data_IF_417131415100
#
_entry.id   IF_417131415100
#
_cell.length_a   1.000
_cell.length_b   1.000
_cell.length_c   1.000
_cell.angle_alpha   90.00
_cell.angle_beta   90.00
_cell.angle_gamma   90.00
#
_symmetry.space_group_name_H-M   'P 1'
#
loop_
_entity.id
_entity.type
_entity.pdbx_description
1 polymer ?
#
# COMPACT_ATOMS: atom_id res chain seq x y z
N UNK A 1 -4.88 20.34 -8.30
CA UNK A 1 -3.87 19.33 -7.99
C UNK A 1 -4.28 18.40 -6.70
N UNK A 2 -4.01 17.10 -6.84
CA UNK A 2 -4.43 16.46 -6.01
C UNK A 2 -3.71 16.77 -4.15
N UNK A 3 -4.02 17.47 -3.35
CA UNK A 3 -2.76 17.69 -2.00
C UNK A 3 -2.78 16.81 -1.39
N UNK A 4 -1.46 16.22 -0.82
CA UNK A 4 -1.34 14.84 0.31
C UNK A 4 -1.61 15.98 1.19
N UNK A 5 -2.48 15.05 2.19
CA UNK A 5 -2.39 15.27 3.78
C UNK A 5 -2.25 14.41 4.81
N UNK A 6 -1.36 15.16 5.60
CA UNK A 6 -0.95 13.51 6.48
C UNK A 6 -1.52 14.06 7.58
N UNK A 7 -2.21 12.92 8.52
CA UNK A 7 -2.80 12.95 9.64
C UNK A 7 -1.99 12.01 10.60
N UNK A 8 -1.58 13.05 11.80
CA UNK A 8 -1.04 12.00 12.86
C UNK A 8 -1.92 11.57 14.13
N UNK A 9 -1.86 10.28 14.41
CA UNK A 9 -2.19 9.57 15.75
C UNK A 9 -1.54 9.08 16.52
N UNK A 10 -1.30 9.38 17.90
CA UNK A 10 -0.52 8.93 18.81
C UNK A 10 -1.21 7.56 19.63
N UNK A 11 -1.02 6.27 19.78
CA UNK A 11 -1.92 5.54 20.37
C UNK A 11 -1.04 4.96 21.53
N UNK A 12 -1.32 4.87 22.93
CA UNK A 12 -1.06 4.49 23.51
C UNK A 12 -1.29 2.78 24.21
N UNK A 13 0.33 2.04 24.07
CA UNK A 13 0.07 0.92 24.88
C UNK A 13 -0.58 0.78 26.18
N UNK A 14 -1.58 -0.70 26.11
CA UNK A 14 -1.97 -0.54 27.37
C UNK A 14 -0.29 -1.17 28.64
N UNK A 15 -1.15 -1.04 29.76
CA UNK A 15 0.08 -1.37 30.77
C UNK A 15 0.49 -2.44 30.93
N UNK A 16 -0.24 -3.30 30.60
CA UNK A 16 0.42 -5.29 30.63
C UNK A 16 1.05 -5.16 28.97
N UNK A 17 1.09 -4.48 28.42
CA UNK A 17 1.88 -4.76 26.85
C UNK A 17 3.15 -4.17 27.58
N UNK A 18 4.52 -4.93 27.02
CA UNK A 18 5.90 -3.96 27.14
C UNK A 18 5.82 -3.08 26.40
N UNK A 19 6.48 -2.42 26.92
CA UNK A 19 7.00 -0.96 26.17
C UNK A 19 8.25 -0.75 25.32
N UNK A 20 8.39 -0.87 24.09
CA UNK A 20 9.63 -0.32 23.39
C UNK A 20 10.17 0.65 23.84
N UNK A 21 11.60 0.27 23.59
CA UNK A 21 12.26 1.45 23.91
C UNK A 21 12.22 2.92 22.97
N UNK A 22 11.55 2.68 22.06
CA UNK A 22 11.09 3.85 21.50
C UNK A 22 10.12 3.71 20.93
N UNK A 23 9.19 4.93 20.69
CA UNK A 23 7.74 4.73 19.79
C UNK A 23 8.19 3.64 18.33
N UNK A 24 7.14 3.17 18.25
CA UNK A 24 7.02 2.75 16.89
C UNK A 24 5.89 3.21 15.94
N UNK A 25 6.70 4.01 14.62
CA UNK A 25 6.30 4.95 13.63
C UNK A 25 5.67 3.81 12.83
N UNK A 26 4.02 4.09 12.13
CA UNK A 26 3.72 3.06 11.46
C UNK A 26 2.87 4.15 10.31
N UNK A 27 3.36 4.10 9.05
CA UNK A 27 2.51 4.92 7.99
C UNK A 27 1.72 4.19 7.76
N UNK A 28 0.35 4.46 7.21
CA UNK A 28 -1.13 4.05 6.89
C UNK A 28 -1.18 4.60 5.48
N UNK A 29 -1.42 3.96 3.92
CA UNK A 29 -1.73 4.03 2.89
C UNK A 29 -3.33 3.62 2.27
N UNK A 30 -3.70 3.96 1.26
CA UNK A 30 -4.95 3.00 1.31
C UNK A 30 -5.44 4.38 0.30
N UNK A 31 -6.46 3.85 -0.67
CA UNK A 31 -7.58 4.21 -1.35
C UNK A 31 -6.80 5.22 -2.47
N UNK A 32 -6.21 4.63 -2.77
CA UNK A 32 -5.10 5.47 -3.92
C UNK A 32 -5.84 5.51 -5.48
N UNK A 33 -6.81 4.52 -5.72
CA UNK A 33 -7.12 4.40 -6.77
C UNK A 33 -6.19 4.62 -7.94
N UNK A 34 -5.45 4.50 -8.12
CA UNK A 34 -4.45 4.40 -9.50
C UNK A 34 -4.34 6.11 -9.80
N UNK A 35 -3.95 7.04 -8.71
CA UNK A 35 -3.61 8.23 -8.54
C UNK A 35 -2.22 8.41 -8.40
N UNK A 36 -1.45 9.56 -8.99
CA UNK A 36 -0.01 9.20 -9.02
C UNK A 36 -0.06 10.72 -8.33
N UNK A 37 1.43 10.95 -7.57
CA UNK A 37 1.20 12.45 -7.09
C UNK A 37 3.12 12.61 -7.05
N UNK A 38 2.95 13.50 -8.46
CA UNK A 38 4.39 13.47 -8.97
C UNK A 38 4.41 12.53 -9.64
N UNK A 39 5.82 12.48 -10.75
CA UNK A 39 5.96 11.40 -11.91
C UNK A 39 6.45 10.21 -10.72
N UNK A 40 5.88 8.95 -11.31
CA UNK A 40 6.21 7.98 -10.63
C UNK A 40 6.11 7.94 -9.02
N UNK A 41 5.12 8.67 -8.43
CA UNK A 41 4.71 8.79 -7.05
C UNK A 41 5.80 9.17 -6.69
N UNK A 42 6.68 10.51 -6.80
CA UNK A 42 7.77 10.69 -6.10
C UNK A 42 7.32 11.64 -5.09
N UNK A 43 6.64 12.69 -5.25
CA UNK A 43 5.84 13.30 -4.29
C UNK A 43 5.40 12.56 -2.99
N UNK A 44 4.87 11.55 -3.12
CA UNK A 44 3.87 10.69 -2.33
C UNK A 44 4.98 9.50 -1.38
N UNK A 45 5.93 9.26 -2.02
CA UNK A 45 7.28 8.43 -1.81
C UNK A 45 7.74 9.57 -0.37
N UNK A 46 8.36 10.40 -1.03
CA UNK A 46 9.26 11.40 0.17
C UNK A 46 8.35 11.73 0.91
N UNK A 47 7.34 12.40 0.90
CA UNK A 47 6.19 12.04 1.65
C UNK A 47 6.28 10.97 2.98
N UNK A 48 5.92 10.25 2.75
CA UNK A 48 5.60 8.84 3.14
C UNK A 48 7.17 8.75 3.89
N UNK A 49 8.33 8.89 3.29
CA UNK A 49 9.62 8.01 3.77
C UNK A 49 10.21 9.41 4.84
N UNK A 50 9.78 10.96 4.03
CA UNK A 50 10.45 11.77 5.35
C UNK A 50 9.15 11.98 6.71
N UNK A 51 8.35 10.70 7.02
CA UNK A 51 8.05 10.51 8.55
C UNK A 51 8.54 9.57 9.28
N UNK A 52 9.87 8.71 8.47
CA UNK A 52 10.99 7.80 9.08
C UNK A 52 9.72 6.67 9.74
N UNK A 53 9.34 6.13 9.00
CA UNK A 53 7.92 4.77 9.39
C UNK A 53 9.39 3.99 9.55
N UNK A 54 8.77 2.89 10.42
CA UNK A 54 9.50 1.76 11.15
C UNK A 54 9.02 0.87 10.08
N UNK A 55 7.32 0.89 9.94
CA UNK A 55 6.64 -0.04 8.90
C UNK A 55 5.75 0.67 8.12
N UNK A 56 5.30 0.25 7.02
CA UNK A 56 4.16 0.66 5.95
C UNK A 56 2.73 -0.77 6.19
N UNK A 57 1.64 0.01 6.27
CA UNK A 57 0.15 -0.46 6.01
C UNK A 57 -0.22 -0.31 4.58
N UNK A 58 -0.28 -0.98 3.91
CA UNK A 58 -1.10 -0.98 2.55
C UNK A 58 -2.62 -1.46 2.98
N UNK A 59 -3.71 -0.70 2.85
CA UNK A 59 -4.80 -0.94 3.52
C UNK A 59 -5.80 -1.21 2.32
N UNK A 60 -5.05 -1.29 0.78
CA UNK A 60 -5.99 -1.95 -0.15
C UNK A 60 -6.64 -0.66 -1.07
N UNK A 61 -7.18 -0.95 -2.27
CA UNK A 61 -7.78 0.37 -3.09
C UNK A 61 -6.69 0.73 -3.66
N UNK A 62 -5.51 0.37 -3.90
CA UNK A 62 -4.31 0.92 -4.64
C UNK A 62 -4.67 1.02 -5.86
N UNK A 63 -5.45 0.13 -6.74
CA UNK A 63 -5.76 0.03 -8.08
C UNK A 63 -7.48 0.27 -7.97
N UNK A 64 -7.67 0.18 -9.66
CA UNK A 64 -9.10 -0.24 -9.63
C UNK A 64 -9.17 -1.07 -10.74
N UNK A 65 -10.68 -1.97 -9.81
CA UNK A 65 -10.79 -2.84 -10.74
C UNK A 65 -12.07 -2.91 -11.29
N UNK A 66 -12.70 -2.53 -13.12
CA UNK A 66 -14.21 -2.16 -12.97
C UNK A 66 -14.30 -3.24 -14.24
N UNK A 67 -15.24 -4.14 -14.43
CA UNK A 67 -16.07 -5.01 -15.21
C UNK A 67 -15.78 -3.99 -16.46
N UNK A 68 -15.16 -5.22 -17.76
CA UNK A 68 -15.18 -4.84 -18.86
C UNK A 68 -14.44 -3.39 -19.49
N UNK A 69 -13.23 -3.02 -18.52
CA UNK A 69 -12.10 -2.06 -18.31
C UNK A 69 -11.06 -2.57 -17.84
N UNK A 70 -9.66 -2.55 -18.95
CA UNK A 70 -8.33 -3.10 -18.35
C UNK A 70 -7.64 -2.00 -17.18
N UNK A 71 -7.45 -3.59 -16.45
CA UNK A 71 -6.96 -2.90 -15.02
C UNK A 71 -5.50 -2.59 -14.62
N UNK A 72 -4.80 -1.21 -14.74
CA UNK A 72 -3.26 -0.99 -14.50
C UNK A 72 -3.21 -1.17 -12.95
N UNK A 73 -2.20 -1.90 -13.00
CA UNK A 73 -1.49 -2.09 -11.34
C UNK A 73 -0.09 -1.68 -11.47
N UNK A 74 0.33 -1.32 -12.50
CA UNK A 74 2.14 -0.46 -12.57
C UNK A 74 2.15 0.83 -11.86
N UNK A 75 0.87 1.44 -11.04
CA UNK A 75 1.34 2.36 -10.03
C UNK A 75 1.35 1.42 -8.89
N UNK A 76 0.22 1.19 -8.46
CA UNK A 76 0.19 0.14 -6.93
C UNK A 76 1.48 -0.50 -6.89
N UNK A 77 1.69 -1.32 -8.28
CA UNK A 77 3.22 -1.85 -7.80
C UNK A 77 4.64 -1.50 -7.69
N UNK A 78 4.72 -0.18 -8.24
CA UNK A 78 5.80 0.76 -8.27
C UNK A 78 6.18 1.11 -7.30
N UNK A 79 5.09 1.98 -6.24
CA UNK A 79 4.59 2.23 -5.15
C UNK A 79 5.19 1.28 -4.20
N UNK A 80 4.71 0.19 -4.11
CA UNK A 80 5.00 -0.41 -3.09
C UNK A 80 6.15 -0.81 -2.87
N UNK A 81 6.85 -1.52 -4.41
CA UNK A 81 8.26 -1.76 -4.19
C UNK A 81 9.34 -0.97 -4.08
N UNK A 82 9.02 0.73 -4.13
CA UNK A 82 9.71 1.65 -4.05
C UNK A 82 9.79 1.71 -2.67
N UNK A 83 8.68 1.75 -1.78
CA UNK A 83 8.31 2.04 -0.44
C UNK A 83 8.86 0.54 0.40
N UNK A 84 9.18 -0.69 -0.44
CA UNK A 84 10.28 -1.68 -0.10
C UNK A 84 10.92 -1.57 0.55
N UNK A 85 11.83 -0.61 -0.12
CA UNK A 85 13.29 -0.61 -0.57
C UNK A 85 13.82 0.36 0.92
N UNK A 86 13.07 0.93 1.79
CA UNK A 86 13.02 1.38 2.56
C UNK A 86 12.51 1.03 4.57
N UNK A 87 11.92 0.43 4.39
CA UNK A 87 11.20 -0.53 5.47
C UNK A 87 10.28 -1.81 4.71
N UNK A 88 10.08 -3.05 5.76
CA UNK A 88 8.75 -3.47 5.74
C UNK A 88 7.41 -2.81 5.10
N UNK A 89 7.03 -3.28 4.33
CA UNK A 89 5.41 -2.77 3.76
C UNK A 89 4.51 -4.11 4.08
N UNK A 90 3.24 -4.03 4.77
CA UNK A 90 2.05 -5.16 5.04
C UNK A 90 0.99 -4.51 4.33
N UNK A 91 0.54 -5.92 3.28
CA UNK A 91 -0.26 -5.09 2.58
C UNK A 91 -1.30 -6.08 2.37
N UNK A 92 -2.44 -5.78 2.59
CA UNK A 92 -3.84 -5.93 2.57
C UNK A 92 -4.73 -6.09 1.55
N UNK A 93 -5.77 -6.60 0.85
CA UNK A 93 -6.47 -6.43 -0.67
C UNK A 93 -8.17 -5.15 0.18
N UNK A 94 -7.96 -4.27 -0.51
CA UNK A 94 -9.17 -3.55 -0.65
C UNK A 94 -10.16 -4.25 -1.63
N UNK A 95 -11.08 -3.76 -1.80
CA UNK A 95 -12.29 -4.01 -2.37
C UNK A 95 -12.12 -4.24 -3.72
N UNK A 96 -11.13 -3.39 -4.43
CA UNK A 96 -10.87 -3.63 -6.15
C UNK A 96 -9.98 -4.93 -6.05
N UNK A 97 -9.14 -5.05 -5.18
CA UNK A 97 -8.42 -5.89 -5.54
C UNK A 97 -8.94 -7.62 -5.48
N UNK A 98 -9.26 -7.80 -4.12
CA UNK A 98 -10.81 -8.52 -3.92
C UNK A 98 -11.68 -8.93 -4.72
N UNK A 99 -11.61 -8.23 -5.16
CA UNK A 99 -12.77 -8.54 -6.64
C UNK A 99 -12.14 -9.47 -7.54
N UNK A 100 -10.78 -8.80 -8.23
CA UNK A 100 -9.96 -9.04 -8.95
C UNK A 100 -9.50 -10.54 -8.91
N UNK A 101 -9.35 -10.67 -7.37
CA UNK A 101 -8.93 -12.18 -6.91
C UNK A 101 -10.03 -13.06 -6.74
N UNK A 102 -11.43 -12.83 -6.85
CA UNK A 102 -12.41 -13.11 -6.39
C UNK A 102 -12.94 -14.40 -7.86
N UNK A 103 -13.14 -13.09 -9.06
CA UNK A 103 -13.16 -13.14 -10.87
C UNK A 103 -12.83 -12.89 -11.56
N UNK A 104 -11.05 -13.52 -11.21
CA UNK A 104 -10.07 -14.09 -12.28
C UNK A 104 -10.33 -13.74 -13.48
N UNK A 105 -11.39 -14.31 -14.14
CA UNK A 105 -11.85 -14.52 -15.70
C UNK A 105 -12.48 -13.15 -15.90
N UNK A 106 -12.93 -12.74 -15.17
CA UNK A 106 -13.60 -11.14 -15.39
C UNK A 106 -12.33 -9.81 -15.45
N UNK A 107 -11.57 -10.14 -14.86
CA UNK A 107 -10.12 -9.03 -14.92
C UNK A 107 -9.01 -9.92 -15.51
N UNK A 108 -9.08 -10.21 -16.62
CA UNK A 108 -7.77 -11.26 -16.82
C UNK A 108 -6.34 -11.44 -16.10
N UNK A 109 -7.29 -12.21 -15.03
CA UNK A 109 -5.96 -12.67 -14.01
C UNK A 109 -5.24 -11.56 -13.43
N UNK A 110 -5.61 -10.47 -13.65
CA UNK A 110 -4.43 -9.32 -13.09
C UNK A 110 -3.93 -9.37 -11.70
N UNK A 111 -5.08 -9.91 -10.93
CA UNK A 111 -4.47 -10.54 -9.39
C UNK A 111 -3.04 -10.68 -9.34
N UNK A 112 -3.10 -11.95 -10.10
CA UNK A 112 -2.07 -12.99 -9.78
C UNK A 112 -0.58 -11.83 -10.61
N UNK A 113 -1.00 -11.16 -11.69
CA UNK A 113 -0.03 -10.06 -12.00
C UNK A 113 0.50 -9.40 -10.93
N UNK A 114 -0.60 -8.60 -9.95
CA UNK A 114 -0.43 -8.00 -8.69
C UNK A 114 0.70 -8.71 -7.70
N UNK A 115 0.16 -9.69 -7.76
CA UNK A 115 1.20 -11.01 -6.11
C UNK A 115 2.52 -11.06 -6.96
N UNK A 116 2.41 -10.90 -8.12
CA UNK A 116 3.97 -11.57 -8.90
C UNK A 116 4.97 -10.06 -8.57
N UNK A 117 3.99 -9.12 -8.76
CA UNK A 117 4.92 -7.51 -9.18
C UNK A 117 5.07 -7.31 -7.78
N UNK A 118 4.83 -7.53 -6.54
CA UNK A 118 5.11 -7.49 -5.75
C UNK A 118 6.06 -8.22 -4.82
N UNK A 119 6.15 -9.71 -5.15
CA UNK A 119 6.77 -10.38 -4.55
C UNK A 119 8.27 -10.19 -4.39
N UNK A 120 8.39 -9.63 -2.63
CA UNK A 120 9.34 -9.09 -2.51
C UNK A 120 9.57 -9.74 -1.09
N UNK A 121 11.00 -9.46 -0.57
CA UNK A 121 11.29 -10.31 0.66
C UNK A 121 10.97 -9.26 2.02
N UNK A 122 10.54 -8.09 1.25
CA UNK A 122 10.12 -6.91 1.93
C UNK A 122 9.02 -6.30 2.32
N UNK A 123 7.97 -7.05 1.31
CA UNK A 123 6.48 -6.71 1.13
C UNK A 123 5.80 -8.33 0.99
N UNK A 124 5.04 -7.88 2.81
CA UNK A 124 4.04 -9.23 2.89
C UNK A 124 2.51 -8.79 2.46
N UNK A 125 2.44 -9.93 1.62
CA UNK A 125 0.43 -9.73 0.81
C UNK A 125 -0.35 -10.41 2.14
N UNK A 126 -0.95 -9.74 3.43
CA UNK A 126 -1.93 -10.81 3.90
C UNK A 126 -3.02 -11.25 3.08
N UNK A 127 -3.31 -12.26 3.83
CA UNK A 127 -4.42 -12.72 2.59
C UNK A 127 -5.59 -13.88 3.66
#
# INVERSE_FOLDING_TARGET
MSRIIIRHYRIALPKRVPKPTAPIRIVVIGDLHNRTFGKGNRNLVEKIIGQHPDLIFSVGDLTVCKPGKETNIDVAVSLLKRLSCECPVYCINGNHEFRAKRYPDAYDGVYEQFKRGIHTSNICLLE
#
